data_IF_343609236735
#
_entry.id   IF_343609236735
#
_cell.length_a   1.000
_cell.length_b   1.000
_cell.length_c   1.000
_cell.angle_alpha   90.00
_cell.angle_beta   90.00
_cell.angle_gamma   90.00
#
_symmetry.space_group_name_H-M   'P 1'
#
loop_
_entity.id
_entity.type
_entity.pdbx_description
1 polymer ?
#
# COMPACT_ATOMS: atom_id res chain seq x y z
N UNK A 1 -13.47 24.29 25.71
CA UNK A 1 -12.78 23.42 25.77
C UNK A 1 -11.36 23.74 26.41
N UNK A 2 -10.33 23.13 27.35
CA UNK A 2 -9.30 23.47 27.25
C UNK A 2 -8.47 23.45 25.94
N UNK A 3 -7.55 23.70 25.92
CA UNK A 3 -6.50 23.53 24.19
C UNK A 3 -5.72 22.21 24.12
N UNK A 4 -5.87 21.29 25.23
CA UNK A 4 -5.64 20.18 25.67
C UNK A 4 -6.23 19.48 25.10
N UNK A 5 -7.25 19.38 24.34
CA UNK A 5 -8.11 18.23 23.21
C UNK A 5 -7.09 18.43 22.02
N UNK A 6 -6.80 19.65 21.77
CA UNK A 6 -6.03 20.38 20.92
C UNK A 6 -4.53 19.85 20.84
N UNK A 7 -4.37 18.74 20.78
CA UNK A 7 -2.61 18.63 21.04
C UNK A 7 -1.92 19.48 20.06
N UNK A 8 -1.55 20.77 21.14
CA UNK A 8 -0.02 21.16 20.87
C UNK A 8 0.63 19.93 20.58
N UNK A 9 1.56 18.97 19.89
CA UNK A 9 2.24 18.24 19.79
C UNK A 9 3.41 19.20 20.83
N UNK A 10 3.48 18.29 21.90
CA UNK A 10 4.67 18.06 22.99
C UNK A 10 5.84 17.26 22.15
N UNK A 11 6.72 17.83 22.64
CA UNK A 11 7.63 16.71 21.49
C UNK A 11 7.53 15.13 21.29
N UNK A 12 6.23 14.95 20.32
CA UNK A 12 6.79 13.92 19.34
C UNK A 12 8.26 13.45 19.32
N UNK A 13 9.28 12.60 19.66
CA UNK A 13 9.82 11.94 19.06
C UNK A 13 9.81 11.37 18.34
N UNK A 14 9.21 12.13 17.03
CA UNK A 14 9.05 11.17 15.88
C UNK A 14 10.50 10.19 15.45
N UNK A 15 10.51 8.91 15.11
CA UNK A 15 11.51 7.78 14.90
C UNK A 15 12.32 9.22 13.88
N UNK A 16 13.60 9.36 13.62
CA UNK A 16 14.31 9.85 12.70
C UNK A 16 13.70 8.91 11.30
N UNK A 17 12.88 9.19 10.73
CA UNK A 17 12.23 8.77 9.84
C UNK A 17 12.63 9.32 8.47
N UNK A 18 14.09 8.90 7.98
CA UNK A 18 13.76 9.60 6.39
C UNK A 18 13.04 8.98 4.91
N UNK A 19 11.95 7.87 5.58
CA UNK A 19 11.48 6.92 4.47
C UNK A 19 9.79 7.92 4.08
N UNK A 20 9.65 8.52 4.98
CA UNK A 20 7.63 8.78 4.70
C UNK A 20 7.88 10.14 4.08
N UNK A 21 8.35 10.39 3.31
CA UNK A 21 8.10 11.67 2.16
C UNK A 21 7.64 11.41 1.10
N UNK A 22 6.55 12.00 1.02
CA UNK A 22 5.69 11.45 0.10
C UNK A 22 5.30 13.04 -0.51
N UNK A 23 6.47 13.25 -1.80
CA UNK A 23 6.36 14.60 -2.55
C UNK A 23 4.96 14.95 -2.88
N UNK A 24 3.77 14.07 -3.02
CA UNK A 24 2.81 14.63 -3.34
C UNK A 24 1.99 15.22 -2.26
N UNK A 25 2.12 15.01 -1.55
CA UNK A 25 1.74 15.86 0.24
C UNK A 25 1.93 17.50 0.07
N UNK A 26 2.98 17.66 -0.84
CA UNK A 26 2.98 19.58 -1.27
C UNK A 26 2.33 19.81 -2.53
N UNK A 27 1.93 18.90 -3.07
CA UNK A 27 1.27 19.40 -4.53
C UNK A 27 0.09 20.25 -4.84
N UNK A 28 -0.73 20.00 -3.92
CA UNK A 28 -2.19 20.74 -3.60
C UNK A 28 -2.02 21.08 -2.48
N UNK A 29 -3.03 22.54 -1.99
CA UNK A 29 -3.77 22.67 -0.74
C UNK A 29 -4.53 22.21 -0.15
N UNK A 30 -5.16 21.25 -0.70
CA UNK A 30 -6.19 20.29 -0.16
C UNK A 30 -6.05 19.13 -0.44
N UNK A 31 -5.67 18.11 0.12
CA UNK A 31 -5.01 16.86 0.08
C UNK A 31 -6.25 15.42 0.79
N UNK A 32 -7.00 14.76 0.14
CA UNK A 32 -7.19 13.46 0.83
C UNK A 32 -5.95 12.05 0.76
N UNK A 33 -5.50 12.20 2.25
CA UNK A 33 -4.66 10.97 1.84
C UNK A 33 -5.29 9.30 2.68
N UNK A 34 -5.44 8.87 1.25
CA UNK A 34 -5.80 7.28 1.53
C UNK A 34 -4.79 6.57 1.48
N UNK A 35 -4.83 5.15 1.69
CA UNK A 35 -4.23 3.94 1.87
C UNK A 35 -4.63 3.04 2.94
N UNK A 36 -3.69 1.68 2.48
CA UNK A 36 -3.82 1.07 3.79
C UNK A 36 -3.68 1.36 5.60
N UNK A 37 -4.16 0.34 6.12
CA UNK A 37 -3.77 0.41 7.45
C UNK A 37 -2.54 0.50 7.69
N UNK A 38 -2.29 0.97 8.83
CA UNK A 38 -0.56 1.13 9.63
C UNK A 38 0.31 1.45 7.98
N UNK A 39 -0.09 2.06 6.80
CA UNK A 39 1.06 2.68 6.13
C UNK A 39 1.73 4.23 6.05
N UNK A 40 1.75 4.71 7.86
CA UNK A 40 1.97 5.84 8.09
C UNK A 40 1.53 7.09 7.26
N UNK A 41 0.29 7.31 7.20
CA UNK A 41 -0.53 8.36 6.36
C UNK A 41 -0.90 9.18 7.96
N UNK A 42 -1.18 9.11 8.98
CA UNK A 42 -1.09 9.76 10.30
C UNK A 42 0.73 10.34 10.60
N UNK A 43 1.53 9.41 10.57
CA UNK A 43 2.66 9.88 10.77
C UNK A 43 3.07 10.64 9.52
N UNK A 44 3.24 10.35 8.28
CA UNK A 44 3.41 10.94 7.57
C UNK A 44 2.79 13.00 7.13
N UNK A 45 1.60 12.70 7.46
CA UNK A 45 0.60 14.12 8.17
C UNK A 45 1.37 14.83 9.20
N UNK A 46 1.45 14.06 9.97
CA UNK A 46 2.33 15.21 11.27
C UNK A 46 3.91 15.53 11.43
N UNK A 47 4.65 14.75 10.07
CA UNK A 47 5.80 14.90 9.79
C UNK A 47 5.51 16.27 8.95
N UNK A 48 4.44 16.46 7.72
CA UNK A 48 4.51 17.84 7.17
C UNK A 48 3.81 19.07 8.51
N UNK A 49 3.49 18.28 8.96
CA UNK A 49 2.68 19.61 10.19
C UNK A 49 4.42 20.57 10.83
N UNK A 50 5.29 19.35 10.87
CA UNK A 50 6.54 20.85 11.34
C UNK A 50 7.32 21.66 10.42
N UNK A 51 6.59 21.64 8.81
CA UNK A 51 7.13 22.51 8.42
C UNK A 51 5.86 23.87 8.50
N UNK A 52 4.97 24.11 9.53
CA UNK A 52 3.99 25.24 9.16
C UNK A 52 4.36 25.96 11.08
N UNK A 53 3.29 26.62 11.02
CA UNK A 53 3.83 27.68 11.96
C UNK A 53 2.77 27.46 13.15
N UNK A 54 1.55 27.05 12.65
CA UNK A 54 0.66 27.03 13.44
C UNK A 54 -0.69 25.93 12.73
N UNK A 55 -0.05 24.60 12.83
CA UNK A 55 -0.56 23.64 12.69
C UNK A 55 -1.66 23.00 13.81
N UNK A 56 -2.79 22.31 13.28
CA UNK A 56 -3.81 21.74 13.87
C UNK A 56 -4.24 20.78 13.54
N UNK A 57 -4.14 19.55 14.32
CA UNK A 57 -4.57 18.06 14.12
C UNK A 57 -5.23 17.77 15.29
N UNK A 58 -6.62 17.35 14.41
CA UNK A 58 -7.60 16.38 14.84
C UNK A 58 -8.49 15.05 14.83
N UNK A 59 -8.20 14.56 15.57
CA UNK A 59 -8.60 12.74 15.44
C UNK A 59 -10.06 12.88 16.05
N UNK A 60 -10.71 11.98 14.89
CA UNK A 60 -12.19 12.16 15.19
C UNK A 60 -12.63 10.90 15.84
N UNK A 61 -11.91 10.02 15.91
CA UNK A 61 -11.70 9.16 17.00
C UNK A 61 -11.53 9.40 18.50
N UNK A 62 -10.95 10.99 19.13
CA UNK A 62 -10.88 11.53 20.12
C UNK A 62 -12.55 11.57 20.88
N UNK A 63 -12.78 10.52 21.63
CA UNK A 63 -13.87 10.31 22.68
C UNK A 63 -14.68 12.31 22.97
N UNK A 64 -13.01 12.56 23.24
CA UNK A 64 -13.00 14.44 24.07
C UNK A 64 -13.72 15.11 23.18
N UNK A 65 -13.77 14.96 21.69
CA UNK A 65 -14.06 15.90 20.63
C UNK A 65 -15.68 15.86 20.43
N UNK A 66 -15.77 17.25 20.62
CA UNK A 66 -17.55 17.98 20.24
C UNK A 66 -17.51 17.96 18.82
N UNK A 67 -18.07 16.99 18.53
CA UNK A 67 -17.96 17.58 16.46
C UNK A 67 -19.04 18.21 16.68
N UNK A 68 -20.09 19.03 17.02
CA UNK A 68 -21.16 20.08 16.98
C UNK A 68 -20.64 20.78 16.58
N UNK A 69 -19.58 21.40 17.81
CA UNK A 69 -19.19 22.70 17.82
C UNK A 69 -17.40 23.16 17.27
N UNK A 70 -17.20 22.33 16.11
CA UNK A 70 -16.16 21.94 15.83
C UNK A 70 -16.07 22.84 14.58
N UNK A 71 -17.24 22.97 13.56
CA UNK A 71 -17.00 23.88 12.64
C UNK A 71 -17.28 25.89 12.93
N UNK A 72 -17.26 25.76 14.22
CA UNK A 72 -17.31 27.04 14.47
C UNK A 72 -16.46 27.50 15.28
N UNK A 73 -15.26 26.57 15.50
CA UNK A 73 -14.11 26.59 16.23
C UNK A 73 -13.02 27.25 15.08
N UNK A 74 -13.05 25.83 14.13
CA UNK A 74 -12.22 25.73 13.10
C UNK A 74 -12.62 27.31 12.24
N UNK A 75 -13.29 28.09 12.51
CA UNK A 75 -13.98 29.21 12.15
C UNK A 75 -13.15 30.42 12.73
N UNK A 76 -13.85 29.67 13.71
CA UNK A 76 -13.16 30.84 14.58
C UNK A 76 -11.02 30.99 14.78
N UNK A 77 -10.73 30.27 14.75
CA UNK A 77 -9.29 29.97 14.71
C UNK A 77 -8.87 30.52 13.47
N UNK A 78 -9.17 30.04 12.19
CA UNK A 78 -8.67 30.78 11.00
C UNK A 78 -9.03 32.19 10.72
N UNK A 79 -9.98 33.17 11.50
CA UNK A 79 -9.99 34.28 11.57
C UNK A 79 -9.38 35.11 12.45
N UNK A 80 -8.69 33.97 13.71
CA UNK A 80 -7.52 34.35 14.66
C UNK A 80 -5.96 34.79 13.82
N UNK A 81 -6.10 33.88 12.46
CA UNK A 81 -4.79 33.32 12.33
C UNK A 81 -4.14 32.76 12.85
N UNK A 82 -4.65 31.74 13.60
CA UNK A 82 -3.87 30.37 14.67
C UNK A 82 -3.67 29.66 14.40
N UNK A 83 -4.49 29.34 12.66
CA UNK A 83 -4.23 27.95 11.85
C UNK A 83 -3.65 27.86 10.33
N UNK A 84 -2.59 27.45 10.47
CA UNK A 84 -2.01 27.74 8.78
C UNK A 84 -2.34 26.28 8.58
N UNK A 85 -2.32 24.95 8.97
CA UNK A 85 -2.14 23.57 8.31
C UNK A 85 -3.25 22.85 9.35
N UNK A 86 -4.29 22.39 8.57
CA UNK A 86 -5.20 21.52 8.97
C UNK A 86 -5.96 20.21 8.63
N UNK A 87 -5.33 19.31 9.93
CA UNK A 87 -5.23 17.81 9.81
C UNK A 87 -6.61 17.36 10.51
N UNK A 88 -7.27 16.39 9.70
CA UNK A 88 -8.46 15.77 9.63
C UNK A 88 -8.30 14.81 9.80
N UNK A 89 -7.65 13.92 11.05
CA UNK A 89 -7.48 12.19 10.47
C UNK A 89 -9.09 11.60 11.63
N UNK A 90 -8.73 10.54 10.49
CA UNK A 90 -9.93 9.27 10.79
C UNK A 90 -11.62 9.90 11.01
N UNK A 91 -12.18 10.65 9.67
CA UNK A 91 -12.60 11.27 9.57
C UNK A 91 -13.65 10.19 8.84
N UNK A 92 -14.76 10.11 9.29
CA UNK A 92 -15.89 9.71 8.79
C UNK A 92 -16.88 10.02 7.30
N UNK A 93 -17.32 11.82 7.89
CA UNK A 93 -17.66 12.39 7.41
C UNK A 93 -17.75 13.98 7.34
N UNK A 94 -17.45 14.96 6.52
CA UNK A 94 -17.63 16.32 6.68
C UNK A 94 -19.11 16.27 6.43
N UNK A 95 -19.45 17.50 7.73
CA UNK A 95 -20.71 18.26 7.31
C UNK A 95 -20.72 19.42 7.71
N UNK A 96 -19.59 20.13 6.89
CA UNK A 96 -19.73 21.57 7.41
C UNK A 96 -18.50 21.64 6.50
N UNK A 97 -18.81 23.23 5.92
CA UNK A 97 -17.18 23.69 4.91
C UNK A 97 -16.30 23.74 5.76
N UNK A 98 -14.94 23.83 5.10
CA UNK A 98 -13.66 24.12 5.61
C UNK A 98 -13.50 25.16 5.45
N UNK A 99 -12.77 25.95 6.60
CA UNK A 99 -11.88 27.30 5.78
C UNK A 99 -10.91 26.99 4.73
N UNK A 100 -10.85 28.33 4.12
CA UNK A 100 -10.07 28.48 3.21
C UNK A 100 -8.28 28.99 4.54
N UNK A 101 -7.64 27.81 4.07
CA UNK A 101 -6.55 27.33 4.52
C UNK A 101 -5.00 27.04 3.68
N UNK A 102 -3.55 27.92 3.84
CA UNK A 102 -2.82 27.24 2.67
C UNK A 102 -2.46 25.47 2.53
N UNK A 103 -3.01 25.07 3.79
CA UNK A 103 -2.95 23.65 3.72
C UNK A 103 -4.11 23.25 4.50
N UNK A 104 -4.96 21.72 3.57
CA UNK A 104 -5.14 20.70 4.56
C UNK A 104 -5.18 19.63 3.82
N UNK A 105 -5.11 18.33 5.13
CA UNK A 105 -4.63 17.07 5.01
C UNK A 105 -6.16 16.06 5.62
N UNK A 106 -7.09 15.93 4.56
CA UNK A 106 -7.95 14.66 5.19
C UNK A 106 -7.12 13.34 5.37
N UNK A 107 -7.47 12.53 6.20
CA UNK A 107 -7.24 10.88 6.59
C UNK A 107 -8.72 10.36 6.70
N UNK A 108 -9.48 9.89 5.60
CA UNK A 108 -10.71 9.82 6.06
C UNK A 108 -10.84 7.87 6.61
N UNK A 109 -11.63 7.44 7.71
CA UNK A 109 -11.95 6.09 7.90
C UNK A 109 -12.23 5.18 6.53
N UNK A 110 -11.21 3.79 7.13
CA UNK A 110 -10.96 2.76 5.87
C UNK A 110 -13.09 2.60 4.89
N UNK A 111 -13.82 2.49 5.91
CA UNK A 111 -15.20 2.33 4.60
C UNK A 111 -15.87 3.68 4.55
N UNK A 112 -15.47 4.70 5.12
CA UNK A 112 -15.83 5.50 4.83
C UNK A 112 -16.20 6.40 2.97
N UNK A 113 -17.22 6.76 2.77
CA UNK A 113 -17.26 7.69 1.14
C UNK A 113 -16.02 8.38 1.35
N UNK A 114 -15.40 8.28 0.45
CA UNK A 114 -14.59 9.56 0.48
C UNK A 114 -15.33 11.03 -0.39
N UNK A 115 -16.00 12.09 0.93
CA UNK A 115 -17.14 12.80 0.19
C UNK A 115 -16.40 14.32 0.38
N UNK A 116 -14.91 14.01 0.15
CA UNK A 116 -14.49 15.79 0.13
C UNK A 116 -14.35 16.24 -1.19
N UNK A 117 -15.42 17.01 -1.94
CA UNK A 117 -14.97 17.96 -3.13
C UNK A 117 -14.16 18.28 -3.28
N UNK A 118 -13.31 18.55 -4.46
CA UNK A 118 -12.16 19.22 -4.82
C UNK A 118 -10.67 19.06 -3.95
N UNK A 119 -10.92 17.56 -3.52
CA UNK A 119 -9.32 17.12 -2.96
C UNK A 119 -8.64 16.61 -4.24
N UNK A 120 -7.52 16.33 -3.80
CA UNK A 120 -6.59 15.91 -4.31
C UNK A 120 -6.02 14.62 -3.77
N UNK A 121 -6.56 13.45 -4.51
CA UNK A 121 -6.14 12.38 -4.00
C UNK A 121 -4.88 12.02 -3.67
N UNK A 122 -3.93 11.77 -2.46
CA UNK A 122 -2.88 10.76 -2.47
C UNK A 122 -2.80 9.79 -1.43
N UNK A 123 -1.91 9.02 -1.65
CA UNK A 123 -1.87 7.82 -1.55
C UNK A 123 -0.52 6.94 -0.58
N UNK A 124 -0.42 6.82 0.99
CA UNK A 124 0.33 6.54 1.44
C UNK A 124 0.75 4.74 1.17
N UNK A 125 0.92 4.28 0.66
CA UNK A 125 1.44 3.12 0.47
C UNK A 125 2.53 2.11 1.66
N UNK A 126 2.33 0.87 1.71
CA UNK A 126 3.45 0.45 2.42
C UNK A 126 4.77 0.65 2.12
N UNK A 127 5.96 0.37 2.40
CA UNK A 127 7.19 0.37 2.61
C UNK A 127 7.77 -0.14 1.64
N UNK A 128 7.99 0.07 0.36
CA UNK A 128 8.77 -0.44 -0.53
C UNK A 128 10.00 -0.97 0.52
N UNK A 129 11.65 -2.32 -0.06
CA UNK A 129 12.70 -2.60 0.52
C UNK A 129 13.56 -1.97 0.90
N UNK A 130 13.58 -0.98 -0.10
CA UNK A 130 14.64 0.14 0.26
C UNK A 130 14.42 1.51 1.57
N UNK A 131 13.01 1.57 1.57
CA UNK A 131 12.69 2.63 2.63
C UNK A 131 12.67 1.29 3.83
N UNK A 132 12.31 -0.09 3.88
CA UNK A 132 12.03 -0.56 5.37
C UNK A 132 13.74 -0.63 5.53
N UNK A 133 14.61 -1.40 5.15
CA UNK A 133 15.93 -1.26 5.32
C UNK A 133 16.53 0.20 6.09
N UNK A 134 16.02 1.36 5.58
CA UNK A 134 16.55 2.63 6.37
C UNK A 134 15.93 3.31 7.28
N UNK A 135 15.29 2.24 8.46
CA UNK A 135 14.67 2.22 9.93
C UNK A 135 15.67 1.17 10.14
N UNK A 136 16.89 0.49 9.96
CA UNK A 136 17.91 -0.32 10.61
C UNK A 136 19.33 -0.16 10.52
N UNK A 137 19.88 -0.39 11.69
CA UNK A 137 21.59 -0.30 11.39
C UNK A 137 22.12 -0.25 10.10
N UNK A 138 23.04 0.15 9.91
CA UNK A 138 23.37 0.62 8.32
C UNK A 138 24.49 -0.72 8.01
N UNK A 139 24.78 -1.19 9.11
CA UNK A 139 25.35 -2.97 9.42
C UNK A 139 25.06 -4.14 9.43
N UNK A 140 23.53 -3.72 9.24
CA UNK A 140 23.14 -4.81 9.44
C UNK A 140 22.47 -5.90 8.16
N UNK A 141 22.77 -6.77 8.19
CA UNK A 141 22.69 -7.62 6.60
C UNK A 141 22.10 -7.68 6.10
N UNK A 142 21.90 -7.40 4.55
CA UNK A 142 20.31 -6.66 3.98
C UNK A 142 19.84 -8.14 3.62
N UNK A 143 20.26 -9.54 3.52
CA UNK A 143 19.87 -10.86 3.68
C UNK A 143 18.85 -11.43 4.43
N UNK A 144 19.65 -11.09 5.90
CA UNK A 144 18.41 -10.79 7.01
C UNK A 144 17.23 -9.79 7.46
N UNK A 145 17.54 -8.94 7.00
CA UNK A 145 15.98 -8.18 6.60
C UNK A 145 15.19 -8.06 5.42
N UNK A 146 16.01 -8.86 4.37
CA UNK A 146 15.16 -9.18 3.43
C UNK A 146 14.00 -10.37 3.80
N UNK A 147 15.17 -11.18 4.54
CA UNK A 147 14.16 -12.27 5.30
C UNK A 147 13.31 -11.80 5.98
N UNK A 148 13.74 -11.03 7.20
CA UNK A 148 12.56 -10.34 7.61
C UNK A 148 11.33 -9.60 6.99
N UNK A 149 11.62 -8.54 5.98
CA UNK A 149 10.25 -8.15 4.72
C UNK A 149 9.44 -8.78 4.66
N UNK A 150 9.87 -10.36 3.97
CA UNK A 150 9.04 -11.08 3.59
C UNK A 150 8.29 -12.08 4.14
N UNK A 151 8.64 -11.99 5.60
CA UNK A 151 7.81 -12.85 6.94
C UNK A 151 6.67 -11.40 7.38
N UNK A 152 7.46 -10.75 7.87
CA UNK A 152 6.46 -9.49 8.36
C UNK A 152 5.68 -8.80 7.52
N UNK A 153 6.42 -8.42 6.40
CA UNK A 153 5.39 -7.50 5.29
C UNK A 153 5.92 -5.97 5.29
N UNK A 154 5.27 -5.22 4.25
CA UNK A 154 5.72 -4.17 4.12
C UNK A 154 4.98 -2.22 5.10
N UNK A 155 4.27 -3.69 6.45
CA UNK A 155 3.81 -2.37 7.48
C UNK A 155 4.47 -1.47 8.21
N UNK A 156 4.51 -0.40 8.38
CA UNK A 156 5.36 0.44 9.27
C UNK A 156 5.21 -0.05 10.40
N UNK A 157 4.42 -0.33 11.08
CA UNK A 157 4.10 -1.05 12.82
C UNK A 157 4.59 -2.72 12.67
N UNK A 158 5.26 -3.07 11.63
CA UNK A 158 6.13 -3.91 11.64
C UNK A 158 7.05 -4.57 12.06
N UNK A 159 7.76 -3.16 12.02
CA UNK A 159 9.02 -3.04 12.22
C UNK A 159 9.67 -3.01 13.96
N UNK A 160 8.81 -2.44 14.67
CA UNK A 160 8.52 -2.22 15.74
C UNK A 160 8.61 -3.35 16.72
N UNK A 161 7.53 -4.57 16.43
CA UNK A 161 7.09 -5.52 16.98
C UNK A 161 8.44 -6.70 16.76
N UNK A 162 8.64 -7.14 17.58
CA UNK A 162 10.24 -8.59 17.47
C UNK A 162 9.07 -9.43 17.50
N UNK A 163 8.37 -9.93 18.27
CA UNK A 163 7.84 -11.25 18.44
C UNK A 163 6.84 -11.38 17.22
N UNK A 164 7.17 -12.86 16.67
CA UNK A 164 6.30 -13.51 15.15
C UNK A 164 4.76 -13.55 15.91
N UNK A 165 4.27 -14.11 17.41
CA UNK A 165 3.19 -14.21 17.36
C UNK A 165 2.54 -13.26 17.93
N UNK A 166 3.10 -12.29 18.26
CA UNK A 166 2.53 -10.71 18.71
C UNK A 166 2.32 -10.01 17.47
N UNK A 167 3.05 -10.32 15.92
CA UNK A 167 2.72 -9.40 15.14
C UNK A 167 1.61 -10.07 14.23
N UNK A 168 1.60 -11.46 14.32
CA UNK A 168 0.36 -11.78 13.69
C UNK A 168 -1.13 -11.98 14.41
N UNK A 169 -1.42 -11.88 15.63
CA UNK A 169 -2.00 -11.00 16.53
C UNK A 169 -2.74 -9.66 16.27
N UNK A 170 -1.40 -9.06 16.34
CA UNK A 170 -1.99 -7.77 15.95
C UNK A 170 -2.51 -6.83 14.71
N UNK A 171 -1.99 -8.04 13.22
CA UNK A 171 -2.39 -7.88 12.74
C UNK A 171 -3.91 -8.45 12.20
N UNK A 172 -4.31 -9.43 12.78
CA UNK A 172 -5.69 -10.19 13.04
C UNK A 172 -6.69 -8.79 14.09
N UNK A 173 -6.18 -8.26 14.85
CA UNK A 173 -6.68 -7.57 15.66
C UNK A 173 -7.24 -6.17 14.72
N UNK A 174 -5.84 -5.75 14.38
CA UNK A 174 -6.53 -4.60 13.65
C UNK A 174 -6.91 -4.75 12.14
N UNK A 175 -7.31 -5.82 11.71
CA UNK A 175 -8.50 -6.69 10.35
C UNK A 175 -9.65 -6.48 11.09
N UNK A 176 -9.72 -6.62 12.33
CA UNK A 176 -11.33 -7.31 13.21
C UNK A 176 -11.61 -5.72 13.11
N UNK A 177 -10.59 -5.00 13.76
CA UNK A 177 -11.23 -3.46 14.47
C UNK A 177 -11.60 -3.14 13.20
N UNK A 178 -10.86 -2.95 12.04
CA UNK A 178 -11.60 -2.08 10.33
C UNK A 178 -12.51 -2.24 9.91
N UNK A 179 -12.53 -3.90 9.77
CA UNK A 179 -13.30 -4.45 8.89
C UNK A 179 -14.87 -4.90 9.92
N UNK A 180 -14.42 -5.08 11.01
CA UNK A 180 -15.55 -5.40 11.85
C UNK A 180 -16.60 -6.75 11.03
N UNK A 181 -18.06 -6.85 11.08
CA UNK A 181 -18.33 -7.93 10.26
C UNK A 181 -17.94 -8.34 9.24
N UNK A 182 -17.41 -7.37 8.26
CA UNK A 182 -16.91 -7.71 6.99
C UNK A 182 -15.21 -8.36 7.58
N UNK A 183 -14.62 -8.25 8.68
CA UNK A 183 -13.28 -9.22 8.86
C UNK A 183 -12.92 -11.02 8.24
N UNK A 184 -14.13 -11.99 8.30
CA UNK A 184 -13.83 -12.75 7.63
C UNK A 184 -14.23 -12.70 6.59
N UNK A 185 -14.64 -11.58 5.64
CA UNK A 185 -14.68 -11.87 3.98
C UNK A 185 -13.60 -10.98 3.82
N UNK A 186 -12.42 -10.16 4.21
CA UNK A 186 -11.38 -9.39 4.03
C UNK A 186 -10.14 -11.15 4.00
N UNK A 187 -10.23 -12.26 5.13
CA UNK A 187 -9.58 -13.18 5.41
C UNK A 187 -9.70 -14.04 4.22
N UNK A 188 -10.91 -13.93 4.05
CA UNK A 188 -11.06 -15.14 2.14
C UNK A 188 -10.37 -14.30 1.59
N UNK A 189 -10.73 -12.91 1.08
CA UNK A 189 -10.08 -12.41 -0.11
C UNK A 189 -8.49 -12.00 -0.03
N UNK A 190 -7.89 -12.45 0.91
CA UNK A 190 -6.46 -12.72 1.11
C UNK A 190 -6.07 -14.04 0.66
N UNK A 191 -7.11 -15.43 0.73
CA UNK A 191 -6.84 -16.36 0.21
C UNK A 191 -6.91 -16.60 -1.74
N UNK A 192 -6.74 -15.21 -2.00
CA UNK A 192 -6.83 -15.33 -4.02
C UNK A 192 -5.69 -14.18 -4.41
N UNK A 193 -5.32 -14.05 -3.12
CA UNK A 193 -3.16 -13.30 -3.53
C UNK A 193 -2.80 -13.55 -4.66
N UNK A 194 -2.73 -12.77 -5.60
CA UNK A 194 -1.35 -13.12 -6.98
C UNK A 194 -2.66 -14.40 -7.94
N UNK A 195 -4.10 -13.97 -7.98
CA UNK A 195 -4.40 -14.98 -8.62
C UNK A 195 -5.48 -14.41 -9.73
N UNK A 196 -5.57 -14.32 -10.78
CA UNK A 196 -6.94 -14.35 -11.84
C UNK A 196 -8.51 -14.29 -10.59
N UNK A 197 -8.56 -13.23 -10.47
CA UNK A 197 -10.07 -13.15 -10.10
C UNK A 197 -11.42 -12.24 -10.88
N UNK A 198 -12.63 -12.94 -10.92
CA UNK A 198 -13.64 -11.50 -11.43
C UNK A 198 -14.71 -11.48 -9.97
N UNK A 199 -14.98 -10.37 -10.13
CA UNK A 199 -15.97 -9.85 -8.51
C UNK A 199 -16.94 -11.14 -8.31
N UNK A 200 -18.02 -11.43 -9.72
CA UNK A 200 -18.66 -12.33 -9.55
C UNK A 200 -18.07 -13.70 -9.08
N UNK A 201 -16.93 -14.11 -9.88
CA UNK A 201 -16.08 -15.53 -9.54
C UNK A 201 -15.93 -15.52 -7.67
N UNK A 202 -15.67 -14.29 -7.39
CA UNK A 202 -15.41 -14.23 -5.61
C UNK A 202 -17.18 -14.50 -5.33
N UNK A 203 -18.19 -13.83 -5.58
CA UNK A 203 -18.90 -14.05 -5.04
C UNK A 203 -19.58 -15.63 -4.97
N UNK A 204 -19.18 -15.94 -5.94
CA UNK A 204 -19.84 -17.90 -6.42
C UNK A 204 -18.84 -18.37 -4.97
N UNK A 205 -17.43 -18.02 -4.73
CA UNK A 205 -16.83 -19.05 -3.88
C UNK A 205 -17.51 -18.37 -2.16
N UNK A 206 -17.79 -17.20 -2.04
CA UNK A 206 -17.90 -16.66 -0.52
C UNK A 206 -19.05 -16.77 -0.27
N UNK A 207 -20.22 -16.69 -0.98
CA UNK A 207 -21.95 -16.68 -0.91
C UNK A 207 -21.71 -18.08 -0.04
N UNK A 208 -21.29 -19.38 -0.63
CA UNK A 208 -21.50 -20.81 0.34
C UNK A 208 -21.21 -20.37 1.99
N UNK A 209 -20.46 -19.67 2.27
CA UNK A 209 -19.29 -19.97 3.42
C UNK A 209 -19.76 -18.95 4.11
N UNK A 210 -20.20 -17.31 3.65
CA UNK A 210 -20.73 -16.14 4.06
C UNK A 210 -21.73 -16.05 3.64
N UNK A 211 -22.95 -15.40 4.41
CA UNK A 211 -24.09 -15.12 4.35
C UNK A 211 -24.05 -13.91 3.91
N UNK A 212 -23.40 -13.67 2.30
CA UNK A 212 -23.15 -12.18 1.77
C UNK A 212 -23.83 -12.05 0.24
N UNK A 213 -23.96 -10.61 0.00
CA UNK A 213 -25.01 -10.59 -0.86
C UNK A 213 -24.29 -10.00 -2.18
N UNK A 214 -24.49 -10.40 -3.19
CA UNK A 214 -23.88 -9.77 -4.32
C UNK A 214 -23.39 -8.46 -3.95
N UNK A 215 -24.13 -7.38 -3.68
CA UNK A 215 -24.06 -5.86 -4.01
C UNK A 215 -23.18 -5.73 -3.13
N UNK A 216 -22.83 -6.23 -1.37
CA UNK A 216 -22.27 -6.19 -0.64
C UNK A 216 -20.52 -6.25 -0.74
N UNK A 217 -20.97 -7.32 -1.58
CA UNK A 217 -19.29 -8.02 -1.50
C UNK A 217 -18.63 -6.67 -2.82
N UNK A 218 -19.52 -6.35 -4.36
CA UNK A 218 -19.06 -5.89 -4.69
C UNK A 218 -19.21 -4.29 -4.55
N UNK A 219 -19.60 -3.41 -3.39
CA UNK A 219 -19.19 -2.13 -3.18
C UNK A 219 -18.03 -2.99 -2.33
N UNK A 220 -17.95 -3.62 -1.25
CA UNK A 220 -16.67 -4.37 -0.27
C UNK A 220 -15.30 -3.85 -1.42
N UNK A 221 -15.24 -4.48 -2.35
CA UNK A 221 -14.21 -4.67 -3.01
C UNK A 221 -13.82 -3.41 -3.40
N UNK A 222 -15.33 -2.51 -4.24
CA UNK A 222 -14.79 -1.24 -4.81
C UNK A 222 -14.16 -0.33 -3.78
N UNK A 223 -14.54 -0.36 -2.46
CA UNK A 223 -14.39 0.48 -1.34
C UNK A 223 -12.78 0.15 -1.15
N UNK A 224 -12.06 -1.35 -1.12
CA UNK A 224 -11.26 -1.84 -0.63
C UNK A 224 -10.20 -1.32 -1.55
N UNK A 225 -10.52 -1.72 -3.41
CA UNK A 225 -10.06 -1.15 -4.56
C UNK A 225 -9.50 0.71 -4.61
N UNK A 226 -10.31 1.74 -4.03
CA UNK A 226 -10.37 2.66 -3.56
C UNK A 226 -9.22 3.30 -3.05
N UNK A 227 -9.07 2.83 -1.63
CA UNK A 227 -8.28 2.68 -0.27
C UNK A 227 -7.11 2.38 -0.47
N UNK A 228 -6.87 1.62 -2.00
CA UNK A 228 -5.39 0.79 -2.33
C UNK A 228 -5.25 -0.49 -1.08
N UNK A 229 -6.18 -1.11 -0.70
CA UNK A 229 -6.44 -1.98 0.23
C UNK A 229 -5.85 -3.37 -0.47
N UNK A 230 -6.71 -3.73 -1.50
CA UNK A 230 -5.92 -4.19 -2.96
C UNK A 230 -6.15 -3.62 -3.93
N UNK A 231 -5.22 -4.44 -4.81
CA UNK A 231 -4.61 -4.22 -6.70
C UNK A 231 -5.60 -4.97 -7.23
N UNK A 232 -6.36 -4.46 -8.38
CA UNK A 232 -7.14 -5.24 -9.37
C UNK A 232 -5.69 -4.89 -10.64
N UNK A 233 -5.07 -5.93 -10.54
CA UNK A 233 -4.24 -5.26 -12.05
C UNK A 233 -4.40 -6.24 -13.24
N UNK A 234 -4.81 -5.33 -14.60
CA UNK A 234 -5.43 -6.09 -15.52
C UNK A 234 -4.54 -7.56 -15.91
N UNK A 235 -4.96 -8.37 -16.76
CA UNK A 235 -4.58 -9.07 -17.71
C UNK A 235 -3.63 -8.60 -19.09
N UNK A 236 -2.69 -9.21 -19.24
CA UNK A 236 -2.18 -8.58 -20.40
C UNK A 236 -2.98 -9.19 -21.69
N UNK A 237 -3.32 -10.90 -21.24
CA UNK A 237 -4.31 -11.16 -22.78
C UNK A 237 -5.33 -11.23 -22.77
N UNK A 238 -6.08 -11.26 -21.57
CA UNK A 238 -7.96 -10.99 -21.30
C UNK A 238 -8.17 -10.07 -20.67
N UNK A 239 -9.30 -9.89 -20.42
CA UNK A 239 -10.42 -9.06 -19.82
C UNK A 239 -10.48 -9.50 -18.10
N UNK A 240 -9.76 -10.59 -17.74
CA UNK A 240 -9.15 -10.75 -16.24
C UNK A 240 -8.24 -9.44 -15.53
N UNK A 241 -8.82 -9.62 -14.29
CA UNK A 241 -7.99 -9.06 -12.97
C UNK A 241 -6.90 -9.77 -11.82
N UNK A 242 -5.81 -9.38 -11.86
CA UNK A 242 -5.18 -10.53 -10.94
C UNK A 242 -5.02 -9.69 -9.44
N UNK A 243 -5.39 -10.48 -8.27
CA UNK A 243 -5.78 -9.45 -7.34
C UNK A 243 -4.83 -9.62 -6.81
N UNK A 244 -3.89 -8.49 -6.14
CA UNK A 244 -2.56 -8.22 -4.99
C UNK A 244 -3.00 -7.26 -3.59
N UNK A 245 -2.63 -7.70 -2.66
CA UNK A 245 -2.63 -6.92 -1.61
C UNK A 245 -1.86 -5.70 -1.21
N UNK A 246 -2.10 -5.13 -0.81
CA UNK A 246 -1.11 -3.79 -0.12
C UNK A 246 -0.21 -4.28 0.79
N UNK A 247 -0.26 -5.08 1.69
CA UNK A 247 0.74 -5.93 2.82
C UNK A 247 0.96 -7.12 2.00
N UNK A 248 2.09 -7.55 1.55
CA UNK A 248 1.88 -8.68 0.81
C UNK A 248 2.03 -10.08 1.85
N UNK A 249 2.15 -9.60 3.20
CA UNK A 249 2.28 -10.99 4.13
C UNK A 249 1.11 -11.15 4.96
N UNK A 250 -0.27 -10.25 4.68
CA UNK A 250 -1.36 -10.19 5.79
C UNK A 250 -1.65 -11.84 5.95
N UNK A 251 -1.48 -12.87 4.19
CA UNK A 251 -2.00 -14.32 4.20
C UNK A 251 -1.32 -15.16 5.52
N UNK A 252 0.07 -15.10 5.78
CA UNK A 252 0.54 -15.38 6.84
C UNK A 252 -0.28 -15.24 8.27
N UNK A 253 -0.98 -14.06 8.19
CA UNK A 253 -1.80 -13.85 9.25
C UNK A 253 -3.42 -14.68 9.26
N UNK A 254 -3.82 -14.25 8.28
CA UNK A 254 -5.00 -14.49 7.79
C UNK A 254 -5.87 -15.55 7.65
N UNK A 255 -4.77 -16.81 6.61
CA UNK A 255 -4.87 -17.61 5.99
C UNK A 255 -4.40 -19.04 6.53
N UNK A 256 -4.85 -20.32 6.50
CA UNK A 256 -4.23 -21.30 6.81
C UNK A 256 -3.17 -21.47 6.31
N UNK A 257 -3.15 -21.39 5.01
CA UNK A 257 -1.63 -22.07 4.01
C UNK A 257 -1.32 -21.14 2.76
N UNK A 258 -0.81 -20.41 3.55
CA UNK A 258 -0.52 -19.29 2.61
C UNK A 258 0.88 -19.42 1.37
N UNK A 259 0.81 -19.13 0.52
CA UNK A 259 1.60 -19.40 -0.61
C UNK A 259 2.65 -18.56 -0.52
N UNK A 260 3.94 -18.65 -0.80
CA UNK A 260 4.95 -18.36 -0.93
C UNK A 260 5.34 -17.84 -2.38
N UNK A 261 5.11 -18.63 -3.06
CA UNK A 261 5.18 -17.78 -4.09
C UNK A 261 3.95 -16.39 -4.85
N UNK A 262 3.35 -16.80 -4.56
CA UNK A 262 2.02 -15.83 -4.28
C UNK A 262 2.56 -14.68 -3.40
N UNK A 263 3.22 -14.69 -2.49
CA UNK A 263 3.63 -13.76 -1.44
C UNK A 263 4.60 -12.84 -1.97
N UNK A 264 5.56 -13.67 -2.73
CA UNK A 264 7.01 -13.31 -3.55
C UNK A 264 6.43 -12.39 -5.30
N UNK A 265 5.37 -12.92 -5.30
CA UNK A 265 4.75 -12.35 -6.93
C UNK A 265 4.08 -10.96 -6.59
N UNK A 266 3.38 -10.96 -4.98
CA UNK A 266 2.33 -9.63 -4.84
C UNK A 266 3.55 -8.19 -4.13
N UNK A 267 4.87 -8.88 -3.70
CA UNK A 267 5.90 -8.03 -3.18
C UNK A 267 6.35 -7.43 -4.05
N UNK A 268 6.82 -7.98 -5.35
CA UNK A 268 7.90 -8.08 -6.48
C UNK A 268 6.88 -6.76 -7.16
N UNK A 269 5.21 -6.94 -7.51
CA UNK A 269 4.10 -6.04 -7.86
C UNK A 269 3.90 -4.72 -6.89
N UNK A 270 4.13 -4.71 -5.65
CA UNK A 270 4.39 -3.44 -5.05
C UNK A 270 5.18 -2.65 -5.01
N UNK A 271 6.72 -3.16 -5.13
CA UNK A 271 8.04 -2.73 -5.77
C UNK A 271 7.81 -1.83 -6.89
N UNK A 272 7.01 -2.29 -8.04
CA UNK A 272 6.74 -2.09 -9.25
C UNK A 272 5.65 -0.94 -9.35
N UNK A 273 4.53 -1.09 -8.71
CA UNK A 273 3.72 0.00 -8.94
C UNK A 273 4.14 1.13 -7.70
N UNK A 274 4.98 1.17 -6.84
CA UNK A 274 5.49 2.12 -6.04
C UNK A 274 6.33 3.35 -6.81
N UNK A 275 7.18 2.21 -7.07
CA UNK A 275 8.41 2.84 -8.49
C UNK A 275 7.93 3.54 -10.09
N UNK A 276 7.19 2.84 -10.26
CA UNK A 276 6.47 3.21 -11.93
C UNK A 276 5.17 3.45 -11.54
N UNK A 277 4.68 4.72 -11.01
CA UNK A 277 3.07 5.24 -10.43
C UNK A 277 2.78 5.60 -11.94
N UNK A 278 3.59 5.88 -13.29
CA UNK A 278 2.81 6.73 -14.51
C UNK A 278 3.43 5.87 -15.42
N UNK A 279 3.26 4.20 -14.73
CA UNK A 279 3.95 3.16 -15.84
C UNK A 279 2.19 2.24 -15.75
N UNK A 280 1.90 1.98 -16.92
CA UNK A 280 0.87 0.85 -17.31
C UNK A 280 1.46 -0.09 -17.25
N UNK A 281 0.79 -0.62 -15.51
CA UNK A 281 1.13 -2.09 -15.28
C UNK A 281 0.40 -3.57 -15.33
N UNK A 282 0.71 -4.24 -16.37
CA UNK A 282 -0.26 -5.53 -16.67
C UNK A 282 0.26 -6.81 -15.56
N UNK A 283 -0.66 -7.78 -15.75
CA UNK A 283 -0.06 -8.95 -15.44
C UNK A 283 -0.29 -10.05 -16.07
N UNK A 284 0.17 -11.27 -16.29
CA UNK A 284 0.01 -12.64 -16.51
C UNK A 284 0.21 -13.75 -15.78
N UNK A 285 -0.21 -14.72 -15.96
CA UNK A 285 0.01 -16.21 -15.54
C UNK A 285 2.08 -16.24 -15.13
N UNK A 286 1.93 -16.89 -13.93
CA UNK A 286 2.80 -17.69 -13.68
C UNK A 286 4.13 -16.25 -13.17
N UNK A 287 3.30 -15.16 -12.76
CA UNK A 287 4.51 -14.01 -12.32
C UNK A 287 4.82 -13.02 -13.19
N UNK A 288 4.21 -13.11 -14.62
CA UNK A 288 5.03 -12.29 -15.22
C UNK A 288 3.97 -10.69 -15.21
N UNK A 289 4.79 -10.04 -15.53
CA UNK A 289 4.60 -8.60 -14.97
C UNK A 289 5.05 -7.86 -16.32
N UNK A 290 3.97 -6.87 -17.12
CA UNK A 290 4.47 -6.08 -18.53
C UNK A 290 4.17 -4.76 -18.19
N UNK A 291 5.29 -3.59 -18.20
CA UNK A 291 5.24 -2.42 -17.99
C UNK A 291 5.19 -1.80 -18.69
N UNK A 292 4.45 -0.82 -19.56
CA UNK A 292 3.97 0.23 -20.56
C UNK A 292 4.83 1.41 -20.31
N UNK A 293 5.89 1.69 -20.83
CA UNK A 293 6.38 3.72 -20.03
C UNK A 293 5.42 4.18 -22.04
N UNK A 294 5.59 3.61 -23.21
CA UNK A 294 4.77 4.12 -24.59
C UNK A 294 4.42 2.84 -25.24
N UNK A 295 3.72 2.76 -26.62
CA UNK A 295 3.83 1.60 -27.20
C UNK A 295 4.77 0.84 -27.55
N UNK A 296 6.03 1.45 -27.64
CA UNK A 296 7.58 0.94 -28.34
C UNK A 296 8.37 0.56 -26.99
N UNK A 297 8.01 1.01 -25.94
CA UNK A 297 8.99 0.25 -24.62
C UNK A 297 8.08 -0.51 -24.18
N UNK A 298 8.42 -1.87 -24.31
CA UNK A 298 7.63 -2.82 -23.58
C UNK A 298 9.23 -3.58 -22.55
N UNK A 299 8.54 -3.91 -21.33
CA UNK A 299 9.29 -4.97 -20.34
C UNK A 299 9.11 -5.67 -20.02
N UNK A 300 9.29 -7.04 -19.99
CA UNK A 300 8.72 -8.34 -19.41
C UNK A 300 9.38 -8.61 -18.47
N UNK A 301 8.59 -8.22 -16.89
CA UNK A 301 9.72 -9.12 -15.68
C UNK A 301 8.66 -10.74 -14.98
N UNK A 302 9.70 -11.28 -15.11
CA UNK A 302 9.73 -12.59 -14.45
C UNK A 302 9.35 -12.53 -13.08
N UNK A 303 8.39 -12.94 -12.02
CA UNK A 303 8.92 -12.86 -10.90
C UNK A 303 8.17 -14.36 -10.56
N UNK A 304 9.27 -14.71 -9.92
CA UNK A 304 9.45 -16.10 -9.29
C UNK A 304 10.34 -16.45 -8.04
N UNK A 305 9.88 -16.57 -7.03
CA UNK A 305 10.41 -16.82 -5.93
C UNK A 305 12.13 -18.22 -6.17
N UNK A 306 11.68 -19.12 -6.48
CA UNK A 306 12.59 -19.98 -7.30
C UNK A 306 12.15 -20.68 -8.24
N UNK A 307 12.83 -20.25 -9.31
CA UNK A 307 12.42 -20.47 -10.71
C UNK A 307 13.25 -21.50 -11.36
N UNK A 308 12.99 -22.94 -11.72
CA UNK A 308 13.27 -24.14 -12.68
C UNK A 308 13.61 -23.46 -13.83
N UNK A 309 14.64 -24.13 -14.33
CA UNK A 309 15.35 -23.82 -15.66
C UNK A 309 14.25 -24.32 -16.97
N UNK A 310 13.58 -25.31 -16.70
CA UNK A 310 12.06 -25.85 -17.39
C UNK A 310 11.48 -24.51 -17.05
N UNK A 311 10.98 -24.29 -16.23
CA UNK A 311 10.23 -22.68 -16.18
C UNK A 311 10.56 -21.68 -16.21
N UNK A 312 11.48 -21.26 -16.83
CA UNK A 312 12.25 -20.15 -16.97
C UNK A 312 12.33 -20.15 -18.74
N UNK A 313 12.56 -21.50 -19.43
CA UNK A 313 12.41 -21.51 -20.63
C UNK A 313 10.80 -21.83 -21.40
N UNK A 314 9.95 -21.93 -20.67
CA UNK A 314 8.94 -21.74 -20.98
C UNK A 314 8.13 -20.40 -20.95
N UNK A 315 8.68 -19.12 -19.62
CA UNK A 315 8.24 -18.01 -19.29
C UNK A 315 9.16 -16.91 -20.74
N UNK A 316 10.48 -17.23 -21.17
CA UNK A 316 11.42 -16.51 -21.81
C UNK A 316 10.60 -17.13 -23.81
N UNK A 317 10.20 -18.56 -23.59
CA UNK A 317 9.48 -18.63 -24.65
C UNK A 317 8.20 -17.80 -25.13
N UNK A 318 7.69 -17.89 -24.36
CA UNK A 318 6.42 -16.59 -24.26
C UNK A 318 6.28 -15.23 -24.50
N UNK A 319 7.79 -14.65 -23.86
CA UNK A 319 8.13 -13.46 -23.88
C UNK A 319 8.59 -13.23 -25.11
N UNK A 320 9.24 -13.90 -25.86
CA UNK A 320 9.84 -13.68 -27.18
C UNK A 320 8.86 -14.02 -28.40
N UNK A 321 7.59 -14.78 -27.94
CA UNK A 321 6.57 -14.70 -28.92
C UNK A 321 5.88 -13.80 -29.06
N UNK A 322 5.95 -12.78 -27.52
CA UNK A 322 5.07 -11.35 -27.60
C UNK A 322 5.86 -10.53 -27.82
N UNK A 323 7.03 -10.73 -28.35
CA UNK A 323 7.84 -9.65 -29.10
C UNK A 323 9.06 -8.75 -27.86
N UNK A 324 8.71 -8.93 -26.93
CA UNK A 324 9.41 -8.79 -25.60
C UNK A 324 10.86 -8.98 -25.49
N UNK A 325 11.96 -7.44 -25.58
CA UNK A 325 13.29 -7.52 -26.37
C UNK A 325 13.43 -7.55 -24.81
N UNK A 326 13.31 -7.22 -23.68
CA UNK A 326 13.60 -6.36 -22.77
C UNK A 326 12.87 -7.31 -21.85
N UNK A 327 13.95 -8.29 -21.30
CA UNK A 327 13.44 -9.42 -20.26
C UNK A 327 14.33 -9.25 -18.78
N UNK A 328 13.74 -9.36 -17.68
CA UNK A 328 14.45 -8.99 -15.97
C UNK A 328 13.85 -10.31 -15.89
N UNK A 329 14.37 -10.88 -14.81
CA UNK A 329 14.18 -12.15 -14.43
C UNK A 329 14.27 -11.85 -12.54
N UNK A 330 13.39 -11.79 -11.53
CA UNK A 330 13.60 -11.37 -10.35
C UNK A 330 13.29 -12.53 -9.53
N UNK A 331 14.37 -13.57 -8.70
CA UNK A 331 14.06 -14.52 -7.51
C UNK A 331 14.42 -14.07 -6.19
N UNK A 332 14.34 -14.86 -5.33
CA UNK A 332 14.80 -14.86 -3.85
C UNK A 332 16.56 -14.89 -4.23
N UNK A 333 17.14 -15.90 -5.25
CA UNK A 333 18.63 -16.06 -5.30
C UNK A 333 18.35 -16.36 -6.82
N UNK A 334 19.10 -15.01 -7.30
CA UNK A 334 20.02 -14.99 -8.51
C UNK A 334 20.97 -16.35 -8.65
N UNK A 335 20.84 -17.19 -9.71
CA UNK A 335 22.22 -17.59 -9.79
C UNK A 335 23.48 -16.87 -10.48
N UNK A 336 24.49 -16.80 -10.48
CA UNK A 336 25.67 -16.27 -11.17
C UNK A 336 25.08 -17.05 -12.70
N UNK A 337 24.84 -16.12 -13.69
CA UNK A 337 24.68 -15.89 -14.78
C UNK A 337 26.14 -15.79 -15.90
N UNK A 338 26.07 -16.68 -16.76
CA UNK A 338 27.34 -16.12 -17.71
C UNK A 338 26.90 -15.17 -18.69
N UNK A 339 28.47 -13.99 -19.17
CA UNK A 339 28.25 -12.92 -19.45
C UNK A 339 26.77 -12.84 -20.72
N UNK A 340 26.51 -13.31 -21.49
CA UNK A 340 25.64 -13.37 -22.58
C UNK A 340 24.85 -13.88 -22.96
N UNK A 341 23.23 -13.68 -21.54
CA UNK A 341 22.24 -14.15 -21.51
C UNK A 341 21.74 -12.95 -22.30
N UNK A 342 20.36 -13.29 -22.84
CA UNK A 342 19.34 -12.53 -23.22
C UNK A 342 18.10 -12.06 -22.47
N UNK A 343 18.32 -11.92 -21.15
CA UNK A 343 18.24 -11.42 -20.22
C UNK A 343 18.88 -11.35 -18.90
N UNK A 344 18.15 -10.34 -17.76
CA UNK A 344 18.75 -9.95 -16.58
C UNK A 344 17.93 -11.03 -15.70
N UNK A 345 18.82 -11.80 -15.00
CA UNK A 345 18.55 -12.10 -13.95
C UNK A 345 19.05 -11.57 -12.53
N UNK A 346 18.19 -10.99 -11.58
CA UNK A 346 18.41 -10.49 -9.93
C UNK A 346 17.81 -11.28 -8.94
N UNK A 347 18.51 -11.20 -7.85
CA UNK A 347 18.15 -11.51 -6.89
C UNK A 347 16.85 -10.41 -5.96
N UNK A 348 15.99 -10.54 -5.54
CA UNK A 348 15.39 -9.03 -5.10
C UNK A 348 15.89 -8.29 -4.62
N UNK A 349 17.08 -8.31 -3.41
CA UNK A 349 17.50 -7.24 -3.20
C UNK A 349 18.35 -6.39 -4.12
N UNK A 350 18.86 -6.99 -5.14
CA UNK A 350 19.91 -6.03 -6.27
C UNK A 350 18.50 -5.27 -6.73
N UNK A 351 17.13 -6.28 -7.07
CA UNK A 351 16.12 -5.63 -8.01
C UNK A 351 15.66 -4.37 -7.29
N UNK A 352 15.20 -4.36 -5.87
CA UNK A 352 14.87 -3.38 -5.04
C UNK A 352 15.50 -2.26 -4.92
N UNK A 353 16.83 -2.45 -4.36
CA UNK A 353 17.36 -1.28 -4.60
C UNK A 353 18.04 -0.20 -5.54
N UNK A 354 18.02 -1.12 -6.65
CA UNK A 354 18.37 -0.30 -7.97
C UNK A 354 17.69 -0.44 -9.35
N UNK A 355 16.09 -0.95 -8.99
CA UNK A 355 15.00 -0.57 -9.78
C UNK A 355 14.96 -0.27 -10.92
N UNK A 356 15.20 1.34 -10.43
CA UNK A 356 15.22 2.49 -11.58
C UNK A 356 16.38 2.51 -12.80
N UNK A 357 17.57 1.91 -12.38
CA UNK A 357 18.53 1.72 -13.48
C UNK A 357 18.75 0.34 -14.38
N UNK A 358 17.42 -0.40 -13.58
CA UNK A 358 17.37 -1.41 -14.25
C UNK A 358 15.95 -1.57 -15.63
N UNK A 359 15.21 -0.90 -15.51
CA UNK A 359 14.09 -0.34 -15.94
C UNK A 359 14.19 0.66 -17.04
N UNK A 360 15.09 1.49 -17.11
CA UNK A 360 15.88 2.67 -17.80
C UNK A 360 16.17 1.78 -18.88
#
# INVERSE_FOLDING_TARGET
MPLSCLHPFGPFETPKDPALNNPLLNSSDKICLLGPMKSGKTTSALKLAKDFKNPVYINYNDMRLNKSILSSWLLKWHLEKKMDLLILDHMDRLDFSLPKLPKIVLIPNYLSPITAPDCSLCYALGLNFKEYISFFKPNTPKNTLFNRFLRDGNALDSIFIENEQEKILKKQENIQLIFQTYAPLMAKICSYQSKFVSAFYLYTQFKKELKISKDTLYRFLHVLEKQRIIFLAPSFENNKTKLYLCNFALPYSLTPSPSLLNIFENMVFLELYKQFPNHELYSHDNGIFILHKNATNKLALIAHAFPTPHFLEKQLLWCHKHGFLKIVIVSINAPILAANTPYKHLNFIDFSLDIQSILV
#
